data_IF_833516475869
#
_entry.id   IF_833516475869
#
_cell.length_a   1.000
_cell.length_b   1.000
_cell.length_c   1.000
_cell.angle_alpha   90.00
_cell.angle_beta   90.00
_cell.angle_gamma   90.00
#
_symmetry.space_group_name_H-M   'P 1'
#
loop_
_entity.id
_entity.type
_entity.pdbx_description
1 polymer ?
#
# COMPACT_ATOMS: atom_id res chain seq x y z
N UNK A 1 -12.96 -23.50 -11.73
CA UNK A 1 -13.47 -22.06 -11.96
C UNK A 1 -12.94 -21.04 -11.23
N UNK A 2 -11.77 -20.17 -10.95
CA UNK A 2 -11.61 -19.29 -9.60
C UNK A 2 -11.46 -17.84 -10.66
N UNK A 3 -12.76 -17.44 -10.44
CA UNK A 3 -13.24 -16.17 -10.57
C UNK A 3 -11.72 -15.03 -10.33
N UNK A 4 -11.67 -14.94 -11.69
CA UNK A 4 -10.44 -14.11 -12.34
C UNK A 4 -10.64 -12.48 -11.41
N UNK A 5 -10.77 -12.58 -10.23
CA UNK A 5 -11.12 -11.28 -9.47
C UNK A 5 -9.53 -11.12 -8.78
N UNK A 6 -9.00 -10.96 -9.58
CA UNK A 6 -7.10 -10.19 -8.91
C UNK A 6 -7.44 -8.72 -8.45
N UNK A 7 -6.86 -8.68 -7.36
CA UNK A 7 -7.38 -7.57 -6.52
C UNK A 7 -6.85 -6.51 -6.72
N UNK A 8 -7.17 -5.26 -7.70
CA UNK A 8 -6.18 -4.51 -8.43
C UNK A 8 -5.21 -3.97 -7.07
N UNK A 9 -4.04 -3.90 -8.05
CA UNK A 9 -3.01 -3.33 -7.09
C UNK A 9 -2.53 -3.07 -5.56
N UNK A 10 -3.68 -2.21 -5.52
CA UNK A 10 -3.97 -1.11 -4.00
C UNK A 10 -5.02 -1.87 -3.47
N UNK A 11 -5.72 -2.45 -3.87
CA UNK A 11 -6.37 -3.75 -2.60
C UNK A 11 -5.41 -4.55 -1.90
N UNK A 12 -4.98 -5.07 -2.71
CA UNK A 12 -3.70 -5.94 -2.37
C UNK A 12 -2.83 -5.58 -0.89
N UNK A 13 -2.83 -4.23 -1.37
CA UNK A 13 -1.74 -3.56 -1.01
C UNK A 13 -2.16 -2.84 1.02
N UNK A 14 -3.65 -2.34 0.17
CA UNK A 14 -4.69 -2.04 1.32
C UNK A 14 -4.61 -3.13 2.56
N UNK A 15 -5.05 -4.02 2.58
CA UNK A 15 -5.20 -5.41 3.00
C UNK A 15 -3.85 -5.65 3.55
N UNK A 16 -2.77 -5.82 2.97
CA UNK A 16 -1.85 -5.99 4.02
C UNK A 16 -1.30 -5.04 4.63
N UNK A 17 -1.32 -3.33 4.59
CA UNK A 17 -0.90 -2.73 5.43
C UNK A 17 -1.82 -2.48 6.84
N UNK A 18 -3.10 -3.03 6.42
CA UNK A 18 -4.13 -3.09 7.16
C UNK A 18 -3.86 -4.25 8.60
N UNK A 19 -3.55 -5.66 7.90
CA UNK A 19 -3.05 -6.93 8.52
C UNK A 19 -2.17 -6.72 9.33
N UNK A 20 -1.18 -5.81 8.74
CA UNK A 20 0.22 -5.60 9.42
C UNK A 20 -0.03 -4.64 10.78
N UNK A 21 -0.55 -3.65 10.60
CA UNK A 21 -1.16 -2.70 11.39
C UNK A 21 -1.64 -3.55 12.63
N UNK A 22 -2.34 -4.23 12.52
CA UNK A 22 -3.53 -5.20 13.61
C UNK A 22 -2.52 -5.80 14.51
N UNK A 23 -1.24 -6.57 13.31
CA UNK A 23 -0.76 -7.79 13.86
C UNK A 23 0.46 -6.75 14.88
N UNK A 24 0.68 -5.52 14.56
CA UNK A 24 2.03 -4.92 15.34
C UNK A 24 1.15 -4.36 16.52
N UNK A 25 -0.48 -3.83 16.30
CA UNK A 25 -1.19 -3.97 17.74
C UNK A 25 -0.97 -4.88 18.64
N UNK A 26 -1.47 -6.21 18.56
CA UNK A 26 -1.37 -7.45 19.09
C UNK A 26 -0.03 -7.81 19.74
N UNK A 27 1.68 -7.30 19.38
CA UNK A 27 2.44 -7.59 19.74
C UNK A 27 2.35 -6.63 20.84
N UNK A 28 2.11 -5.14 20.58
CA UNK A 28 2.29 -4.20 21.73
C UNK A 28 1.35 -4.50 22.73
N UNK A 29 0.28 -5.08 22.54
CA UNK A 29 -0.72 -5.57 23.72
C UNK A 29 0.05 -6.73 24.80
N UNK A 30 0.70 -7.38 23.72
CA UNK A 30 1.59 -8.72 24.28
C UNK A 30 3.28 -8.45 25.28
N UNK A 31 3.41 -7.49 24.81
CA UNK A 31 4.83 -6.67 25.08
C UNK A 31 4.78 -6.01 26.82
N UNK A 32 5.75 -6.60 27.64
CA UNK A 32 6.00 -5.48 28.85
C UNK A 32 6.54 -4.61 28.81
N UNK A 33 7.66 -4.71 28.27
CA UNK A 33 8.89 -3.69 28.07
C UNK A 33 8.70 -2.33 27.30
N UNK A 34 8.17 -1.51 27.76
CA UNK A 34 7.16 -0.24 27.76
C UNK A 34 8.11 0.48 26.13
N UNK A 35 9.73 0.21 26.18
CA UNK A 35 9.75 0.84 24.57
C UNK A 35 9.95 0.02 23.58
N UNK A 36 9.37 -1.47 23.72
CA UNK A 36 8.82 -2.57 22.80
C UNK A 36 7.40 -2.00 22.42
N UNK A 37 6.70 -1.63 23.17
CA UNK A 37 5.53 -1.07 23.24
C UNK A 37 5.47 -0.31 22.19
N UNK A 38 6.06 0.86 22.38
CA UNK A 38 6.15 2.01 21.98
C UNK A 38 6.77 2.11 20.60
N UNK A 39 7.53 1.41 20.10
CA UNK A 39 7.88 0.60 19.08
C UNK A 39 7.32 -0.02 17.83
N UNK A 40 6.05 -1.13 18.92
CA UNK A 40 5.15 -1.90 18.11
C UNK A 40 3.94 -0.89 17.62
N UNK A 41 3.54 0.42 18.54
CA UNK A 41 2.64 1.07 18.55
C UNK A 41 3.18 2.44 17.32
N UNK A 42 4.49 2.67 17.19
CA UNK A 42 4.38 3.85 16.05
C UNK A 42 4.83 2.56 15.07
N UNK A 43 4.95 1.81 14.48
CA UNK A 43 5.17 0.47 13.18
C UNK A 43 3.49 0.29 13.05
N UNK A 44 2.25 0.32 13.81
CA UNK A 44 1.06 0.51 13.40
C UNK A 44 0.49 1.25 13.18
N UNK A 45 1.38 2.62 13.86
CA UNK A 45 1.03 4.42 12.83
C UNK A 45 1.28 4.28 11.48
N UNK A 46 2.40 3.53 11.34
CA UNK A 46 2.81 4.07 10.03
C UNK A 46 2.23 3.35 8.66
N UNK A 47 2.12 1.75 9.67
CA UNK A 47 0.89 1.10 8.59
C UNK A 47 -0.89 1.61 8.08
N UNK A 48 -0.93 1.99 9.38
CA UNK A 48 -2.50 3.04 9.52
C UNK A 48 -2.33 4.36 8.17
N UNK A 49 -1.26 4.64 8.74
CA UNK A 49 -1.29 6.49 6.86
C UNK A 49 -0.97 5.69 6.27
N UNK A 50 -0.38 4.70 5.75
CA UNK A 50 -0.39 4.21 4.38
C UNK A 50 -1.42 3.74 3.98
N UNK A 51 -2.36 3.01 4.99
CA UNK A 51 -3.65 2.87 4.66
C UNK A 51 -4.60 3.85 4.12
N UNK A 52 -4.41 5.00 4.47
CA UNK A 52 -5.47 6.50 4.48
C UNK A 52 -4.88 6.93 3.63
N UNK A 53 -3.65 6.92 2.80
CA UNK A 53 -2.79 6.85 1.97
C UNK A 53 -3.70 6.24 0.51
N UNK A 54 -3.58 5.27 0.98
CA UNK A 54 -4.38 4.32 -0.28
C UNK A 54 -5.81 4.55 -0.71
N UNK A 55 -6.52 4.37 0.57
CA UNK A 55 -8.30 4.63 0.45
C UNK A 55 -7.75 5.88 -0.28
N UNK A 56 -7.89 7.05 0.31
CA UNK A 56 -7.68 8.54 -0.26
C UNK A 56 -6.91 8.64 -1.90
N UNK A 57 -6.91 7.60 -1.79
CA UNK A 57 -5.62 7.88 -3.41
C UNK A 57 -6.82 7.70 -4.50
N UNK A 58 -7.20 8.61 -5.56
CA UNK A 58 -8.16 8.28 -6.54
C UNK A 58 -7.36 6.67 -7.19
N UNK A 59 -8.53 5.94 -7.75
CA UNK A 59 -8.02 4.76 -8.44
C UNK A 59 -7.16 5.18 -9.21
N UNK A 60 -5.86 4.26 -8.90
CA UNK A 60 -4.41 4.43 -9.70
C UNK A 60 -5.13 3.54 -10.83
N UNK A 61 -6.02 4.33 -11.53
CA UNK A 61 -6.46 4.41 -13.14
C UNK A 61 -6.58 4.86 -14.26
N UNK A 62 -4.98 5.44 -14.57
CA UNK A 62 -4.51 5.94 -15.67
C UNK A 62 -3.24 6.35 -15.73
N UNK A 63 -1.88 5.09 -15.61
CA UNK A 63 -1.37 5.29 -16.10
C UNK A 63 -1.66 5.29 -17.71
N UNK A 64 -1.50 6.53 -18.24
CA UNK A 64 -1.79 7.20 -19.54
C UNK A 64 -1.05 5.83 -20.31
N UNK A 65 -1.31 5.46 -21.50
CA UNK A 65 -0.37 4.82 -22.33
C UNK A 65 0.44 6.36 -22.69
N UNK A 66 1.77 5.32 -22.30
CA UNK A 66 3.49 6.21 -22.95
C UNK A 66 3.11 5.96 -24.28
N UNK A 67 2.80 7.55 -25.13
CA UNK A 67 3.01 7.42 -26.29
C UNK A 67 4.43 7.25 -26.72
N UNK A 68 4.73 6.14 -27.07
CA UNK A 68 5.72 6.10 -27.50
C UNK A 68 6.42 7.13 -29.01
N UNK A 69 7.54 8.08 -27.97
CA UNK A 69 8.22 8.70 -28.60
C UNK A 69 7.75 9.22 -30.34
N UNK A 70 6.81 10.42 -30.74
CA UNK A 70 7.13 10.90 -31.58
C UNK A 70 8.05 12.27 -31.70
N UNK A 71 9.10 11.45 -31.84
CA UNK A 71 10.48 12.48 -32.14
C UNK A 71 11.28 10.97 -33.64
N UNK A 72 10.95 11.17 -34.67
CA UNK A 72 11.92 12.62 -35.55
C UNK A 72 12.89 12.07 -35.98
N UNK A 73 12.93 11.69 -37.34
CA UNK A 73 13.92 10.87 -38.40
C UNK A 73 12.70 10.75 -39.70
N UNK A 74 13.33 11.53 -40.93
CA UNK A 74 14.43 12.35 -41.45
C UNK A 74 13.67 12.89 -42.91
N UNK A 75 14.53 14.48 -42.87
CA UNK A 75 14.30 14.92 -43.74
C UNK A 75 15.39 14.71 -44.53
N UNK A 76 15.04 14.00 -45.76
CA UNK A 76 16.06 13.92 -46.75
C UNK A 76 15.49 14.23 -48.37
#
# INVERSE_FOLDING_TARGET
>A
MTDGNIPSPGGADLVYFQRRAEQEVKRAQAASNPAVVAAHYGLAEIYLDKVSLLRDAPERGTRAPVEPDAQAEDIA
#
